data_IF_343988644713
#
_entry.id   IF_343988644713
#
_cell.length_a   1.000
_cell.length_b   1.000
_cell.length_c   1.000
_cell.angle_alpha   90.00
_cell.angle_beta   90.00
_cell.angle_gamma   90.00
#
_symmetry.space_group_name_H-M   'P 1'
#
loop_
_entity.id
_entity.type
_entity.pdbx_description
1 polymer ?
#
# COMPACT_ATOMS: atom_id res chain seq x y z
N UNK A 1 -9.73 -58.99 -77.70
CA UNK A 1 -9.64 -59.94 -76.88
C UNK A 1 -9.11 -59.99 -75.52
N UNK A 2 -9.80 -60.05 -74.60
CA UNK A 2 -9.26 -60.10 -73.12
C UNK A 2 -8.54 -59.29 -72.60
N UNK A 3 -9.21 -58.37 -71.43
CA UNK A 3 -9.55 -58.47 -70.15
C UNK A 3 -8.44 -58.76 -69.67
N UNK A 4 -8.14 -58.31 -68.39
CA UNK A 4 -7.46 -58.47 -67.01
C UNK A 4 -7.53 -57.17 -66.68
N UNK A 5 -8.33 -56.95 -64.65
CA UNK A 5 -8.04 -56.26 -64.20
C UNK A 5 -7.07 -56.17 -63.21
N UNK A 6 -6.71 -55.81 -62.71
CA UNK A 6 -6.34 -55.40 -61.34
C UNK A 6 -5.97 -54.32 -60.28
N UNK A 7 -6.99 -53.95 -59.54
CA UNK A 7 -6.95 -54.18 -57.86
C UNK A 7 -6.24 -52.79 -57.79
N UNK A 8 -7.16 -51.65 -57.23
CA UNK A 8 -6.54 -50.64 -56.37
C UNK A 8 -5.98 -51.02 -54.82
N UNK A 9 -5.39 -50.43 -54.26
CA UNK A 9 -4.88 -50.83 -52.78
C UNK A 9 -5.31 -49.76 -52.56
N UNK A 10 -6.02 -49.24 -51.99
CA UNK A 10 -6.32 -47.48 -51.10
C UNK A 10 -5.24 -47.69 -49.77
N UNK A 11 -4.34 -47.44 -49.76
CA UNK A 11 -3.22 -46.99 -48.53
C UNK A 11 -4.02 -45.96 -47.42
N UNK A 12 -5.03 -46.31 -46.78
CA UNK A 12 -5.43 -45.45 -45.76
C UNK A 12 -4.75 -44.90 -44.65
N UNK A 13 -3.78 -43.99 -45.36
CA UNK A 13 -2.68 -43.29 -43.78
C UNK A 13 -3.80 -42.42 -42.85
N UNK A 14 -4.51 -43.07 -42.14
CA UNK A 14 -4.95 -42.35 -40.55
C UNK A 14 -3.82 -41.48 -39.77
N UNK A 15 -3.53 -40.32 -40.21
CA UNK A 15 -3.01 -39.07 -39.71
C UNK A 15 -3.35 -38.58 -38.40
N UNK A 16 -2.76 -39.47 -37.13
CA UNK A 16 -3.42 -39.31 -35.82
C UNK A 16 -2.60 -37.98 -34.97
N UNK A 17 -3.47 -36.72 -35.50
CA UNK A 17 -2.43 -35.76 -34.95
C UNK A 17 -2.50 -35.46 -33.26
N UNK A 18 -2.00 -35.70 -32.95
CA UNK A 18 -1.78 -35.42 -31.32
C UNK A 18 -1.85 -33.82 -31.60
N UNK A 19 -3.10 -33.58 -30.72
CA UNK A 19 -2.50 -31.85 -30.29
C UNK A 19 -2.15 -32.02 -28.58
N UNK A 20 -0.90 -31.89 -28.85
CA UNK A 20 -0.27 -31.46 -27.76
C UNK A 20 -0.62 -30.33 -26.99
N UNK A 21 -1.53 -30.56 -26.32
CA UNK A 21 -2.01 -29.13 -25.19
C UNK A 21 -1.27 -28.50 -24.24
N UNK A 22 0.40 -27.51 -24.63
CA UNK A 22 0.81 -27.07 -24.07
C UNK A 22 -0.26 -25.89 -23.00
N UNK A 23 -0.04 -26.31 -22.06
CA UNK A 23 -0.57 -25.61 -20.38
C UNK A 23 0.56 -24.49 -20.52
N UNK A 24 0.06 -23.79 -21.20
CA UNK A 24 1.21 -22.60 -20.81
C UNK A 24 0.80 -22.37 -19.17
N UNK A 25 1.45 -22.91 -18.16
CA UNK A 25 1.76 -22.51 -16.97
C UNK A 25 2.52 -21.26 -17.02
N UNK A 26 1.39 -20.06 -16.46
CA UNK A 26 1.47 -18.60 -16.30
C UNK A 26 2.50 -19.20 -14.97
N UNK A 27 3.72 -18.60 -15.09
CA UNK A 27 4.92 -18.68 -14.13
C UNK A 27 4.11 -17.34 -13.41
N UNK A 28 3.99 -17.85 -12.54
CA UNK A 28 3.78 -16.78 -11.19
C UNK A 28 5.15 -16.53 -11.04
N UNK A 29 5.59 -15.06 -10.92
CA UNK A 29 6.94 -14.30 -10.74
C UNK A 29 6.85 -14.81 -9.14
N UNK A 30 7.97 -15.13 -8.70
CA UNK A 30 7.94 -15.11 -7.09
C UNK A 30 8.60 -14.19 -6.50
N UNK A 31 8.46 -13.30 -5.42
CA UNK A 31 9.47 -11.92 -5.04
C UNK A 31 10.20 -12.59 -5.39
N UNK A 32 11.67 -11.25 -5.89
CA UNK A 32 12.95 -11.34 -5.85
C UNK A 32 13.87 -11.18 -4.52
N UNK A 33 14.18 -11.87 -3.68
CA UNK A 33 15.09 -11.81 -2.66
C UNK A 33 16.20 -11.10 -2.92
N UNK A 34 16.62 -10.56 -3.47
CA UNK A 34 17.73 -9.80 -3.86
C UNK A 34 16.85 -8.42 -4.05
N UNK A 35 16.11 -7.86 -3.82
CA UNK A 35 15.69 -6.50 -3.89
C UNK A 35 15.74 -6.02 -2.33
N UNK A 36 15.30 -6.91 -1.55
CA UNK A 36 15.71 -6.27 -0.08
C UNK A 36 17.21 -5.83 1.00
N UNK A 37 18.22 -6.50 0.66
CA UNK A 37 19.25 -6.45 1.24
C UNK A 37 19.94 -4.85 0.03
N UNK A 38 19.21 -4.96 -0.86
CA UNK A 38 19.99 -3.49 -1.59
C UNK A 38 19.30 -2.44 -0.93
N UNK A 39 17.57 -2.49 -0.68
CA UNK A 39 17.23 -1.16 0.06
C UNK A 39 17.56 -1.21 1.50
N UNK A 40 17.24 -2.42 2.23
CA UNK A 40 18.32 -1.97 3.76
C UNK A 40 19.25 -1.47 3.58
N UNK A 41 20.56 -1.69 2.64
CA UNK A 41 21.49 -0.59 2.76
C UNK A 41 21.33 0.38 2.51
N UNK A 42 20.33 0.80 1.48
CA UNK A 42 20.19 2.27 1.18
C UNK A 42 19.44 2.88 2.15
N UNK A 43 17.94 2.59 2.80
CA UNK A 43 17.12 3.26 3.21
C UNK A 43 18.15 3.24 5.16
N UNK A 44 18.76 2.10 5.62
CA UNK A 44 19.21 1.89 6.80
C UNK A 44 20.89 1.81 6.88
N UNK A 45 21.48 2.06 5.67
CA UNK A 45 23.21 1.55 6.10
C UNK A 45 23.45 0.41 6.41
N UNK A 46 24.01 0.25 6.89
CA UNK A 46 24.35 -1.35 8.19
C UNK A 46 24.18 -1.39 9.36
N UNK A 47 23.09 -0.37 9.62
CA UNK A 47 22.37 -1.06 10.75
C UNK A 47 21.77 -2.18 10.75
N UNK A 48 21.87 -2.59 11.91
CA UNK A 48 21.17 -4.42 12.48
C UNK A 48 19.98 -3.99 12.68
N UNK A 49 19.16 -5.23 11.91
CA UNK A 49 17.66 -5.23 12.10
C UNK A 49 17.44 -6.36 12.79
N UNK A 50 16.49 -6.90 13.34
CA UNK A 50 15.82 -7.79 14.18
C UNK A 50 14.21 -8.11 13.44
N UNK A 51 13.96 -9.17 13.11
CA UNK A 51 13.11 -9.95 12.91
C UNK A 51 11.72 -10.35 13.97
N UNK A 52 10.68 -9.56 13.96
CA UNK A 52 9.60 -9.76 15.08
C UNK A 52 8.62 -9.83 14.57
N UNK A 53 7.65 -10.74 15.42
CA UNK A 53 5.91 -10.82 15.86
C UNK A 53 5.66 -9.89 16.12
N UNK A 54 6.23 -8.95 16.74
CA UNK A 54 4.96 -7.78 17.56
C UNK A 54 4.25 -7.28 16.75
N UNK A 55 5.20 -6.95 15.72
CA UNK A 55 4.96 -5.71 14.22
C UNK A 55 3.87 -6.58 13.28
N UNK A 56 3.14 -6.33 12.97
CA UNK A 56 2.50 -7.38 12.43
C UNK A 56 1.79 -6.66 11.30
N UNK A 57 1.62 -7.29 9.81
CA UNK A 57 0.92 -6.79 8.29
C UNK A 57 0.01 -8.10 8.18
N UNK A 58 -1.24 -7.24 8.25
CA UNK A 58 -2.33 -8.12 8.08
C UNK A 58 -2.74 -7.91 6.51
N UNK A 59 -2.95 -8.36 5.54
CA UNK A 59 -3.16 -8.65 3.83
C UNK A 59 -3.68 -10.29 3.66
N UNK A 60 -4.22 -9.92 2.32
CA UNK A 60 -4.50 -10.91 1.30
C UNK A 60 -3.18 -11.27 0.94
N UNK A 61 -3.30 -12.66 0.95
CA UNK A 61 -1.90 -13.32 0.16
C UNK A 61 -2.23 -13.08 -1.61
N UNK A 62 -3.40 -12.97 -2.14
CA UNK A 62 -3.86 -12.58 -3.55
C UNK A 62 -4.23 -11.25 -3.54
N UNK A 63 -3.90 -9.96 -4.16
CA UNK A 63 -5.21 -8.68 -4.19
C UNK A 63 -5.81 -8.78 -5.28
N UNK A 64 -6.67 -8.62 -5.86
CA UNK A 64 -7.57 -8.33 -7.62
C UNK A 64 -6.87 -7.31 -8.15
N UNK A 65 -6.39 -6.42 -7.75
CA UNK A 65 -5.60 -5.31 -8.20
C UNK A 65 -4.36 -4.81 -7.54
N UNK A 66 -2.94 -4.77 -7.91
CA UNK A 66 -2.26 -3.78 -7.82
C UNK A 66 -2.48 -2.03 -7.24
N UNK A 67 -3.29 -1.80 -7.58
CA UNK A 67 -3.65 -0.49 -7.66
C UNK A 67 -3.83 -0.16 -6.03
N UNK A 68 -4.84 -1.19 -5.67
CA UNK A 68 -5.62 -0.92 -4.36
C UNK A 68 -5.46 -2.06 -3.09
N UNK A 69 -4.18 -2.31 -2.55
CA UNK A 69 -4.60 -3.46 -1.85
C UNK A 69 -4.28 -3.04 -0.40
N UNK A 70 -5.43 -3.56 0.24
CA UNK A 70 -5.58 -3.47 1.68
C UNK A 70 -4.78 -4.05 2.21
N UNK A 71 -3.91 -3.31 3.59
CA UNK A 71 -3.51 -3.99 4.78
C UNK A 71 -3.62 -2.98 5.93
N UNK A 72 -3.47 -3.71 7.09
CA UNK A 72 -3.42 -3.48 8.09
C UNK A 72 -2.09 -3.97 9.08
N UNK A 73 -1.46 -2.37 9.40
CA UNK A 73 -0.33 -2.62 10.19
C UNK A 73 -0.52 -2.20 11.60
N UNK A 74 -0.19 -3.04 12.55
CA UNK A 74 0.05 -3.00 14.03
C UNK A 74 1.33 -3.92 14.48
N UNK A 75 1.53 -2.68 16.05
CA UNK A 75 2.37 -2.83 16.82
C UNK A 75 1.44 -3.61 17.99
N UNK A 76 1.92 -4.83 18.59
CA UNK A 76 1.49 -5.16 20.00
C UNK A 76 2.06 -5.20 20.87
N UNK A 77 2.01 -4.11 21.62
CA UNK A 77 3.09 -3.50 22.88
C UNK A 77 2.77 -4.58 23.94
N UNK A 78 1.99 -5.18 24.03
CA UNK A 78 2.24 -6.15 24.99
C UNK A 78 3.42 -7.41 25.04
N UNK A 79 3.54 -7.78 23.53
CA UNK A 79 4.16 -9.08 22.77
C UNK A 79 5.88 -8.22 22.72
N UNK A 80 5.65 -6.56 22.36
CA UNK A 80 7.29 -6.02 22.86
C UNK A 80 7.62 -5.99 23.92
N UNK A 81 7.09 -6.78 25.10
CA UNK A 81 8.09 -6.40 26.25
C UNK A 81 8.78 -5.21 26.42
N UNK A 82 8.18 -3.99 26.05
CA UNK A 82 8.99 -2.99 26.82
C UNK A 82 9.62 -2.25 25.37
N UNK A 83 9.79 -2.84 24.18
CA UNK A 83 9.72 -1.98 22.90
C UNK A 83 9.26 -1.09 22.72
N UNK A 84 9.46 0.09 22.73
CA UNK A 84 8.88 1.25 22.12
C UNK A 84 9.51 1.47 20.86
N UNK A 85 8.21 1.26 19.58
CA UNK A 85 8.35 2.10 18.45
C UNK A 85 7.98 3.30 18.10
N UNK A 86 8.11 4.11 18.10
CA UNK A 86 8.46 5.56 17.86
C UNK A 86 8.29 5.86 15.93
N UNK A 87 8.67 5.14 15.09
CA UNK A 87 8.36 5.02 13.45
C UNK A 87 7.96 3.92 12.77
N UNK A 88 7.66 3.69 11.99
CA UNK A 88 7.23 2.81 11.14
C UNK A 88 7.65 3.42 9.87
N UNK A 89 8.20 2.25 8.78
CA UNK A 89 8.27 2.90 7.45
C UNK A 89 7.87 1.48 7.31
N UNK A 90 7.04 1.31 5.97
CA UNK A 90 5.88 0.54 4.91
C UNK A 90 6.99 0.32 3.71
N UNK A 91 7.09 -0.28 2.98
CA UNK A 91 8.14 -0.62 2.19
C UNK A 91 7.33 -1.97 1.00
N UNK A 92 7.37 -2.11 -0.13
CA UNK A 92 6.94 -2.72 -1.38
C UNK A 92 8.07 -3.12 -2.07
N UNK A 93 8.83 -4.21 -1.67
CA UNK A 93 10.35 -4.15 -2.54
C UNK A 93 10.06 -4.47 -3.67
N UNK A 94 8.89 -5.00 -4.47
CA UNK A 94 9.55 -4.59 -6.30
C UNK A 94 8.66 -3.11 -6.98
N UNK A 95 8.70 -2.26 -5.88
CA UNK A 95 7.89 -1.06 -6.55
C UNK A 95 8.85 -0.48 -6.85
N UNK A 96 8.88 0.37 -8.35
CA UNK A 96 10.04 1.38 -8.58
C UNK A 96 9.95 2.72 -7.42
N UNK A 97 9.14 2.54 -6.68
CA UNK A 97 9.21 3.46 -5.44
C UNK A 97 8.65 2.98 -3.93
N UNK A 98 10.23 2.32 -3.53
CA UNK A 98 9.81 0.85 -2.84
C UNK A 98 8.56 1.70 -1.15
N UNK A 99 9.34 2.95 -0.54
CA UNK A 99 9.07 3.53 0.63
C UNK A 99 7.40 3.66 -0.05
N UNK A 100 6.29 3.20 0.91
CA UNK A 100 5.20 3.41 0.60
C UNK A 100 4.81 4.36 1.46
N UNK A 101 5.18 4.68 2.63
CA UNK A 101 5.08 5.55 3.51
C UNK A 101 5.65 5.86 5.04
N UNK A 102 5.71 6.74 5.64
CA UNK A 102 6.39 6.95 7.14
C UNK A 102 5.22 7.42 8.12
N UNK A 103 5.20 6.57 9.24
CA UNK A 103 4.21 6.86 9.77
C UNK A 103 5.13 6.85 11.34
N UNK A 104 4.78 8.51 12.18
CA UNK A 104 5.65 8.74 13.02
C UNK A 104 4.18 8.69 14.70
N UNK A 105 4.73 8.16 14.96
CA UNK A 105 3.68 7.24 16.24
C UNK A 105 3.70 8.29 17.30
N UNK A 106 2.69 8.09 18.22
CA UNK A 106 3.15 9.16 19.38
C UNK A 106 1.98 8.35 20.20
N UNK A 107 2.17 8.26 21.87
CA UNK A 107 1.61 7.61 23.14
C UNK A 107 -0.10 7.61 22.55
N UNK A 108 -0.54 9.11 22.16
CA UNK A 108 -2.03 9.20 21.72
C UNK A 108 -2.88 8.14 21.20
N UNK A 109 -2.03 7.60 20.29
CA UNK A 109 -2.69 6.21 19.76
C UNK A 109 -2.70 5.01 20.37
N UNK A 110 -2.12 4.71 21.12
CA UNK A 110 -2.18 4.13 22.25
C UNK A 110 -1.84 2.37 21.97
N UNK A 111 -2.19 0.97 21.60
CA UNK A 111 -1.65 0.26 20.61
C UNK A 111 -1.88 0.77 19.30
N UNK A 112 -0.80 0.32 18.48
CA UNK A 112 -0.61 1.45 16.59
C UNK A 112 -1.78 0.06 16.03
N UNK A 113 -2.37 0.24 15.32
CA UNK A 113 -3.33 -0.41 14.23
C UNK A 113 -3.42 1.12 13.45
N UNK A 114 -3.25 0.71 11.73
CA UNK A 114 -3.97 1.31 11.14
C UNK A 114 -3.98 0.22 9.53
N UNK A 115 -5.30 0.68 9.07
CA UNK A 115 -5.51 0.10 8.32
C UNK A 115 -5.58 1.18 6.92
N UNK A 116 -5.19 1.08 5.73
CA UNK A 116 -4.72 1.64 4.76
C UNK A 116 -4.75 1.03 3.20
N UNK A 117 -4.55 1.63 1.85
CA UNK A 117 -4.66 0.73 0.88
C UNK A 117 -3.36 1.18 0.06
N UNK A 118 -2.45 0.59 -0.39
CA UNK A 118 -1.32 0.44 -1.22
C UNK A 118 -0.92 -0.13 -2.29
N UNK A 119 -0.31 0.81 -3.42
CA UNK A 119 0.07 -0.20 -4.28
C UNK A 119 0.96 -1.05 -4.51
N UNK A 120 1.07 -1.95 -5.50
CA UNK A 120 1.50 -3.09 -5.98
C UNK A 120 2.23 -2.98 -7.51
N UNK A 121 3.28 -2.81 -7.74
CA UNK A 121 3.72 -3.03 -9.57
C UNK A 121 3.78 -4.44 -9.84
N UNK A 122 4.37 -5.05 -9.14
CA UNK A 122 4.07 -6.97 -8.94
C UNK A 122 4.47 -7.77 -7.45
N UNK A 123 4.44 -8.75 -7.85
CA UNK A 123 4.50 -9.63 -6.42
C UNK A 123 5.43 -9.48 -5.63
N UNK A 124 5.21 -8.81 -4.43
CA UNK A 124 6.55 -8.57 -3.41
C UNK A 124 6.37 -9.11 -2.03
N UNK A 125 7.30 -8.82 -1.39
CA UNK A 125 7.30 -8.57 0.32
C UNK A 125 6.74 -6.88 0.27
N UNK A 126 5.20 -6.94 1.28
CA UNK A 126 5.35 -5.68 2.17
C UNK A 126 6.14 -5.61 3.52
N UNK A 127 6.81 -4.75 3.93
CA UNK A 127 7.64 -4.52 5.19
C UNK A 127 7.42 -3.64 5.65
N UNK A 128 7.28 -4.21 7.12
CA UNK A 128 7.11 -3.20 8.23
C UNK A 128 8.47 -2.76 9.05
N UNK A 129 8.82 -1.46 9.13
CA UNK A 129 10.38 -1.45 9.56
C UNK A 129 9.81 -0.72 11.18
N UNK A 130 10.21 -0.84 11.82
CA UNK A 130 10.12 -0.55 13.57
C UNK A 130 11.24 0.11 13.99
N UNK A 131 10.99 1.46 14.35
CA UNK A 131 12.66 2.07 14.83
C UNK A 131 12.13 2.85 16.43
N UNK A 132 12.70 2.34 16.99
CA UNK A 132 12.97 2.95 18.30
C UNK A 132 13.72 4.03 18.70
N UNK A 133 13.45 4.94 19.51
CA UNK A 133 13.98 6.41 19.73
C UNK A 133 15.64 6.21 20.38
N UNK A 134 16.33 5.31 20.82
CA UNK A 134 17.38 5.02 20.36
C UNK A 134 18.48 4.14 19.34
N UNK A 135 17.03 4.37 18.17
CA UNK A 135 17.54 4.00 17.07
C UNK A 135 17.92 2.35 16.48
N UNK A 136 16.87 1.17 17.75
CA UNK A 136 16.85 0.14 16.90
C UNK A 136 15.61 -0.16 16.23
N UNK A 137 16.30 -1.15 15.31
CA UNK A 137 15.46 -1.65 13.93
C UNK A 137 14.98 -3.04 14.10
N UNK A 138 13.58 -2.91 13.94
CA UNK A 138 12.84 -4.26 14.16
C UNK A 138 12.14 -4.83 13.13
N UNK A 139 11.64 -5.46 12.13
CA UNK A 139 11.19 -6.18 10.79
C UNK A 139 10.27 -6.97 10.93
N UNK A 140 9.10 -6.78 10.04
CA UNK A 140 8.08 -7.65 9.91
C UNK A 140 8.14 -7.89 8.40
N UNK A 141 7.47 -8.86 8.03
CA UNK A 141 7.48 -9.15 6.38
C UNK A 141 6.06 -10.50 5.73
N UNK A 142 5.63 -9.67 5.05
CA UNK A 142 4.28 -10.59 4.09
C UNK A 142 4.42 -10.40 2.68
N UNK A 143 4.30 -11.75 2.00
CA UNK A 143 4.48 -11.65 0.60
C UNK A 143 2.91 -11.45 0.41
N UNK A 144 2.62 -10.90 -0.91
CA UNK A 144 1.53 -10.43 -1.41
C UNK A 144 1.68 -10.68 -3.09
N UNK A 145 0.47 -11.53 -3.69
CA UNK A 145 0.74 -11.31 -5.00
C UNK A 145 -0.54 -10.03 -5.37
N UNK A 146 0.17 -9.35 -6.40
CA UNK A 146 -0.48 -8.12 -7.16
C UNK A 146 0.31 -7.96 -8.15
N UNK A 147 -0.99 -7.15 -9.05
CA UNK A 147 0.07 -6.54 -10.20
C UNK A 147 -0.28 -5.00 -10.71
N UNK A 148 0.52 -4.16 -11.48
CA UNK A 148 -0.42 -3.43 -12.31
C UNK A 148 -0.50 -2.06 -11.73
N UNK A 149 0.18 -1.57 -10.48
CA UNK A 149 -0.56 -0.93 -9.47
C UNK A 149 0.50 0.73 -9.59
N UNK A 150 1.58 0.47 -9.66
CA UNK A 150 2.35 1.91 -10.08
C UNK A 150 2.65 3.09 -11.10
N UNK A 151 2.16 2.16 -12.69
CA UNK A 151 2.30 2.28 -13.57
C UNK A 151 0.83 2.57 -14.40
N UNK A 152 1.03 2.41 -16.03
CA UNK A 152 -0.26 2.12 -16.21
C UNK A 152 -0.73 3.46 -16.98
N UNK A 153 -2.09 3.33 -18.25
CA UNK A 153 -2.50 4.70 -18.75
C UNK A 153 -3.41 5.16 -17.98
N UNK A 154 -3.60 6.21 -17.59
CA UNK A 154 -4.61 6.89 -17.27
C UNK A 154 -5.28 7.97 -18.36
N UNK A 155 -6.47 8.36 -17.98
CA UNK A 155 -8.09 8.92 -18.88
C UNK A 155 -8.39 9.72 -18.39
N UNK A 156 -8.89 11.14 -19.18
CA UNK A 156 -9.74 11.64 -18.30
C UNK A 156 -9.08 12.98 -18.44
N UNK A 157 -9.83 13.87 -17.95
CA UNK A 157 -9.52 15.65 -18.03
C UNK A 157 -8.75 15.43 -16.55
N UNK A 158 -7.37 15.60 -16.98
CA UNK A 158 -6.40 16.12 -15.60
C UNK A 158 -6.28 17.50 -14.96
N UNK A 159 -7.09 18.30 -15.71
CA UNK A 159 -7.29 19.94 -15.13
C UNK A 159 -8.55 19.86 -13.75
N UNK A 160 -10.02 18.90 -14.53
CA UNK A 160 -10.79 18.62 -13.36
C UNK A 160 -10.79 17.69 -12.73
N UNK A 161 -9.76 16.84 -13.05
CA UNK A 161 -9.14 15.41 -11.51
C UNK A 161 -8.53 16.67 -10.48
N UNK A 162 -7.82 17.36 -11.00
CA UNK A 162 -6.74 18.16 -9.86
C UNK A 162 -8.21 18.89 -8.93
N UNK A 163 -8.46 19.76 -10.16
CA UNK A 163 -9.84 20.88 -9.08
C UNK A 163 -10.67 20.10 -8.21
N UNK A 164 -11.03 18.57 -8.64
CA UNK A 164 -12.14 17.67 -7.41
C UNK A 164 -10.83 17.50 -6.34
N UNK A 165 -9.45 17.62 -5.62
CA UNK A 165 -8.90 16.93 -5.17
C UNK A 165 -8.77 17.88 -4.08
N UNK A 166 -8.81 17.12 -2.69
CA UNK A 166 -9.11 18.02 -1.59
C UNK A 166 -10.28 17.86 -0.55
N UNK A 167 -11.75 17.27 -1.30
CA UNK A 167 -12.18 16.76 -0.04
C UNK A 167 -12.30 15.71 0.67
N UNK A 168 -12.68 15.78 1.92
CA UNK A 168 -11.94 15.22 2.80
C UNK A 168 -13.39 14.80 3.71
N UNK A 169 -12.95 13.45 4.25
CA UNK A 169 -14.14 12.66 4.78
C UNK A 169 -13.19 12.33 6.01
N UNK A 170 -13.54 12.85 7.27
CA UNK A 170 -12.85 12.54 8.88
C UNK A 170 -13.79 12.52 9.64
N UNK A 171 -14.25 11.02 10.24
CA UNK A 171 -15.46 10.65 11.32
C UNK A 171 -14.37 10.53 12.14
N UNK A 172 -14.71 10.36 13.67
CA UNK A 172 -14.13 9.46 14.74
C UNK A 172 -15.87 8.48 14.92
N UNK A 173 -15.64 7.40 15.52
CA UNK A 173 -16.61 6.39 15.36
C UNK A 173 -17.01 6.51 17.29
N UNK A 174 -18.60 6.72 17.45
CA UNK A 174 -19.04 6.86 18.51
C UNK A 174 -19.17 5.26 19.14
N UNK A 175 -19.54 5.12 20.55
CA UNK A 175 -19.30 5.97 21.58
C UNK A 175 -18.30 6.06 21.84
N UNK A 176 -17.75 7.03 22.11
CA UNK A 176 -16.11 8.19 22.74
C UNK A 176 -15.97 7.85 24.10
N UNK A 177 -14.86 7.64 24.80
CA UNK A 177 -14.88 7.01 26.06
C UNK A 177 -13.10 7.37 26.13
N UNK A 178 -13.50 8.43 27.58
CA UNK A 178 -12.04 9.17 28.20
C UNK A 178 -11.01 7.57 28.04
N UNK A 179 -9.90 7.95 27.90
CA UNK A 179 -8.94 6.74 28.30
C UNK A 179 -8.94 5.53 27.42
N UNK A 180 -9.74 5.31 26.49
CA UNK A 180 -10.06 4.17 25.14
C UNK A 180 -9.84 4.33 24.13
N UNK A 181 -9.46 3.25 23.34
CA UNK A 181 -9.21 3.60 21.61
C UNK A 181 -10.18 3.47 21.03
N UNK A 182 -10.41 4.81 20.81
CA UNK A 182 -11.25 5.26 19.60
C UNK A 182 -11.15 5.19 18.11
N UNK A 183 -11.53 4.27 17.50
CA UNK A 183 -11.36 4.64 15.99
C UNK A 183 -11.63 5.77 15.08
N UNK A 184 -10.64 5.63 14.36
CA UNK A 184 -11.10 7.10 13.46
C UNK A 184 -10.87 6.65 11.92
N UNK A 185 -11.55 7.57 11.35
CA UNK A 185 -11.35 7.00 9.94
C UNK A 185 -11.27 8.40 8.98
N UNK A 186 -9.98 8.71 7.90
CA UNK A 186 -9.61 9.76 7.19
C UNK A 186 -9.50 8.72 5.68
N UNK A 187 -9.98 10.24 4.87
CA UNK A 187 -10.42 9.63 3.65
C UNK A 187 -9.99 10.83 3.03
N UNK A 188 -8.75 10.98 1.37
CA UNK A 188 -9.20 12.56 1.31
C UNK A 188 -9.24 12.15 -0.24
N UNK A 189 -10.27 12.85 -1.06
CA UNK A 189 -10.36 12.21 -2.42
C UNK A 189 -8.96 13.15 -3.12
N UNK A 190 -8.11 12.50 -4.03
CA UNK A 190 -6.55 12.63 -4.79
C UNK A 190 -6.67 11.74 -5.53
N UNK A 191 -5.72 11.99 -6.39
CA UNK A 191 -5.96 11.00 -7.51
C UNK A 191 -4.27 10.24 -7.99
N UNK A 192 -3.23 10.63 -6.52
CA UNK A 192 -1.87 10.00 -6.15
C UNK A 192 -1.50 9.55 -7.70
N UNK A 193 -1.24 10.48 -8.30
CA UNK A 193 -0.10 10.31 -9.36
C UNK A 193 1.13 10.27 -9.19
N UNK A 194 1.99 9.06 -9.81
CA UNK A 194 2.94 8.40 -9.20
C UNK A 194 4.18 9.41 -10.17
N UNK A 195 3.52 10.09 -11.40
CA UNK A 195 4.95 10.37 -12.10
C UNK A 195 5.55 9.21 -13.19
N UNK A 196 4.86 7.70 -13.10
CA UNK A 196 5.28 6.64 -14.16
C UNK A 196 3.91 6.67 -14.65
N UNK A 197 3.00 6.68 -14.19
CA UNK A 197 1.50 6.65 -15.49
C UNK A 197 2.02 7.47 -16.63
N UNK A 198 1.22 6.98 -17.61
CA UNK A 198 1.01 7.82 -18.88
C UNK A 198 -0.22 8.23 -19.33
N UNK A 199 -0.33 9.08 -19.63
CA UNK A 199 -1.62 9.56 -20.53
C UNK A 199 -2.28 8.97 -22.04
N UNK A 200 -3.12 8.40 -22.22
CA UNK A 200 -3.59 7.47 -22.60
C UNK A 200 -3.45 8.05 -23.88
N UNK A 201 -4.01 9.43 -24.54
CA UNK A 201 -3.72 9.85 -25.75
C UNK A 201 -1.98 10.01 -26.24
N UNK A 202 -1.88 10.69 -25.42
CA UNK A 202 0.02 11.47 -25.78
C UNK A 202 0.53 10.21 -25.60
N UNK A 203 0.64 9.25 -24.45
CA UNK A 203 1.37 8.23 -23.76
C UNK A 203 2.58 8.80 -23.86
N UNK A 204 2.30 10.50 -22.97
CA UNK A 204 3.33 11.30 -21.87
C UNK A 204 3.08 10.77 -20.47
N UNK A 205 4.19 11.13 -19.85
CA UNK A 205 4.41 10.62 -18.32
C UNK A 205 3.13 11.72 -18.11
N UNK A 206 2.12 11.58 -17.12
CA UNK A 206 1.50 12.32 -16.23
C UNK A 206 2.20 12.97 -14.81
N UNK A 207 3.03 14.17 -14.49
CA UNK A 207 3.78 14.80 -13.57
C UNK A 207 3.15 14.29 -12.30
N UNK A 208 3.73 13.62 -11.07
CA UNK A 208 3.56 13.27 -9.52
C UNK A 208 2.87 14.37 -9.23
N UNK A 209 1.40 13.77 -8.84
CA UNK A 209 0.58 14.63 -7.94
C UNK A 209 0.31 13.88 -6.72
N UNK A 210 0.52 14.14 -5.67
CA UNK A 210 0.09 12.84 -4.78
C UNK A 210 0.08 13.67 -3.24
N UNK A 211 -0.86 13.50 -2.58
CA UNK A 211 -0.45 13.84 -0.92
C UNK A 211 0.91 13.76 -0.56
N UNK A 212 1.77 14.28 0.24
CA UNK A 212 2.99 14.05 0.74
C UNK A 212 3.02 13.75 2.13
N UNK A 213 2.04 14.15 3.10
CA UNK A 213 1.84 14.47 4.12
C UNK A 213 0.53 14.53 5.05
N UNK A 214 -0.14 13.97 5.91
CA UNK A 214 -1.34 13.90 6.56
C UNK A 214 -0.67 14.26 8.40
N UNK A 215 -1.07 14.70 8.83
CA UNK A 215 -0.84 15.37 10.72
C UNK A 215 -2.30 15.56 11.10
N UNK A 216 -2.36 14.44 12.08
CA UNK A 216 -3.23 14.49 12.72
C UNK A 216 -3.04 14.91 14.29
N UNK A 217 -3.81 15.70 14.61
CA UNK A 217 -3.73 16.47 16.12
C UNK A 217 -5.51 16.61 16.80
N UNK A 218 -4.88 16.39 18.48
CA UNK A 218 -5.91 16.19 19.39
C UNK A 218 -5.81 17.69 20.22
N UNK A 219 -6.46 17.75 20.22
CA UNK A 219 -6.48 19.53 21.37
C UNK A 219 -5.23 20.12 21.12
N UNK A 220 -4.78 19.88 20.10
CA UNK A 220 -3.14 20.95 19.31
C UNK A 220 -2.12 19.97 19.87
N UNK A 221 -2.30 18.60 20.22
CA UNK A 221 -0.97 17.94 20.51
C UNK A 221 -1.05 17.13 19.12
N UNK A 222 0.15 16.13 18.39
CA UNK A 222 -0.05 15.46 17.98
C UNK A 222 -0.73 13.94 18.19
N UNK A 223 -0.93 13.51 17.16
CA UNK A 223 -1.67 11.95 17.62
C UNK A 223 -0.80 11.22 16.25
N UNK A 224 -1.14 11.46 14.99
CA UNK A 224 -0.71 10.59 14.23
C UNK A 224 0.26 11.62 12.90
N UNK A 225 1.03 11.59 12.34
CA UNK A 225 2.02 11.89 11.47
C UNK A 225 2.26 10.93 10.45
N UNK A 226 1.76 11.48 8.98
CA UNK A 226 1.91 10.10 8.05
C UNK A 226 3.03 11.09 6.80
N UNK A 227 3.93 10.81 6.69
CA UNK A 227 4.96 11.13 5.61
C UNK A 227 4.59 9.60 4.37
N UNK A 228 3.69 10.13 3.56
CA UNK A 228 2.74 9.70 2.42
C UNK A 228 3.79 9.52 0.97
N UNK A 229 3.98 8.66 0.63
CA UNK A 229 4.50 8.42 -0.83
C UNK A 229 3.56 8.11 -1.95
N UNK A 230 4.08 7.54 -2.88
CA UNK A 230 3.34 7.60 -4.45
C UNK A 230 2.39 5.78 -4.30
N UNK A 231 3.41 5.40 -3.44
CA UNK A 231 2.95 4.14 -3.23
C UNK A 231 1.74 4.00 -2.36
N UNK A 232 0.98 4.86 -2.09
CA UNK A 232 -0.22 4.60 -1.13
C UNK A 232 -1.14 4.95 -2.87
N UNK A 233 -2.24 4.35 -2.48
CA UNK A 233 -3.41 4.09 -3.58
C UNK A 233 -3.85 5.60 -3.70
N UNK A 234 -5.00 5.60 -4.66
CA UNK A 234 -5.49 6.91 -4.82
C UNK A 234 -6.94 6.66 -3.37
N UNK A 235 -7.05 8.19 -3.66
CA UNK A 235 -8.00 8.65 -2.00
C UNK A 235 -7.24 8.25 -1.11
N UNK A 236 -6.08 8.80 -0.65
CA UNK A 236 -5.71 7.99 0.62
C UNK A 236 -6.40 7.85 1.88
N UNK A 237 -6.59 6.49 2.16
CA UNK A 237 -7.29 6.16 3.43
C UNK A 237 -7.16 5.65 4.88
N UNK A 238 -6.91 6.30 5.60
CA UNK A 238 -6.53 5.32 6.97
C UNK A 238 -7.28 5.15 8.15
N UNK A 239 -7.34 4.33 8.42
CA UNK A 239 -8.49 3.89 10.15
C UNK A 239 -7.53 3.85 10.60
N UNK A 240 -7.81 4.41 11.78
CA UNK A 240 -6.23 4.00 13.53
C UNK A 240 -7.71 4.37 14.03
N UNK A 241 -6.08 4.01 15.93
CA UNK A 241 -7.21 4.26 16.86
C UNK A 241 -6.65 5.43 17.10
N UNK A 242 -6.97 6.46 18.14
CA UNK A 242 -6.27 7.35 19.12
C UNK A 242 -7.02 6.89 20.23
N UNK A 243 -6.29 7.37 21.80
CA UNK A 243 -6.98 7.96 23.15
C UNK A 243 -7.04 8.99 23.43
N UNK A 244 -8.31 9.58 23.33
CA UNK A 244 -8.58 10.88 23.54
C UNK A 244 -8.81 10.70 25.82
N UNK A 245 -8.41 12.29 25.77
CA UNK A 245 -7.47 12.37 26.99
C UNK A 245 -8.71 13.39 27.93
N UNK A 246 -9.60 14.27 27.14
CA UNK A 246 -10.77 14.91 27.12
C UNK A 246 -11.69 14.88 26.22
N UNK A 247 -12.88 15.96 26.51
CA UNK A 247 -13.21 16.07 24.96
C UNK A 247 -12.33 17.46 24.21
N UNK A 248 -12.87 17.91 22.90
CA UNK A 248 -12.16 18.78 22.47
C UNK A 248 -12.32 18.23 20.76
N UNK A 249 -11.07 19.00 19.98
CA UNK A 249 -11.01 19.59 18.33
C UNK A 249 -10.14 18.65 18.17
N UNK A 250 -10.64 17.95 17.39
CA UNK A 250 -9.52 16.83 16.37
C UNK A 250 -9.47 16.94 14.81
N UNK A 251 -8.52 17.33 14.77
CA UNK A 251 -7.74 18.32 13.44
C UNK A 251 -7.10 17.29 12.46
N UNK A 252 -7.37 17.18 10.81
CA UNK A 252 -5.71 16.52 10.35
C UNK A 252 -5.94 17.71 9.09
N UNK A 253 -4.81 17.96 8.80
CA UNK A 253 -4.43 18.61 7.90
C UNK A 253 -3.12 18.31 6.62
N UNK A 254 -3.96 17.87 5.41
CA UNK A 254 -3.01 17.04 4.35
C UNK A 254 -2.31 17.90 3.60
N UNK A 255 -0.96 17.64 3.42
CA UNK A 255 -0.75 18.57 2.32
C UNK A 255 0.02 17.56 0.87
N UNK A 256 -0.34 18.33 -0.19
CA UNK A 256 0.79 17.77 -1.09
C UNK A 256 1.93 17.85 -1.77
N UNK A 257 2.43 17.27 -2.86
CA UNK A 257 3.96 17.77 -3.20
C UNK A 257 3.63 18.82 -4.18
N UNK A 258 2.74 19.99 -4.30
CA UNK A 258 2.74 20.91 -4.39
C UNK A 258 2.71 22.21 -3.64
N UNK A 259 2.34 21.71 -2.57
CA UNK A 259 2.62 22.58 -0.87
C UNK A 259 0.94 23.35 -0.80
N UNK A 260 0.01 22.53 -1.43
CA UNK A 260 -1.66 23.04 -1.05
C UNK A 260 -1.47 22.04 0.03
N UNK A 261 -2.79 22.81 1.06
CA UNK A 261 -3.04 21.90 2.14
C UNK A 261 -4.32 21.99 1.96
N UNK A 262 -4.73 21.01 2.79
CA UNK A 262 -6.62 20.71 3.47
C UNK A 262 -6.49 20.12 4.13
N UNK A 263 -7.85 20.98 4.93
CA UNK A 263 -7.79 20.92 6.15
C UNK A 263 -9.26 20.56 7.20
N UNK A 264 -9.28 19.33 8.19
CA UNK A 264 -11.07 19.15 8.26
C UNK A 264 -10.68 19.12 9.71
N UNK A 265 -11.59 19.23 10.90
CA UNK A 265 -11.54 18.92 12.06
C UNK A 265 -12.91 18.78 11.99
N UNK A 266 -13.20 18.27 13.57
CA UNK A 266 -14.48 18.02 14.23
C UNK A 266 -14.13 17.94 15.86
N UNK A 267 -15.37 18.20 16.37
CA UNK A 267 -15.56 18.46 17.84
C UNK A 267 -15.54 16.71 18.18
N UNK A 268 -14.99 15.90 18.69
CA UNK A 268 -15.08 14.93 19.44
C UNK A 268 -15.64 15.01 21.52
N UNK A 269 -16.96 14.50 21.22
CA UNK A 269 -17.79 14.71 22.37
C UNK A 269 -17.86 13.38 23.42
N UNK A 270 -18.19 13.42 24.56
CA UNK A 270 -18.39 11.63 25.37
C UNK A 270 -19.95 11.86 25.60
#
# INVERSE_FOLDING_TARGET
MRLNQLLSSKLLMTLTGTILLACSASAVAEPDPKLWPVMKEAFFEKREMTEVDFIKIDAPRRAESGAQVPVTYSVDNAAAKGVKIVKLYAFVDANPIPLTATYHLTDALGNFNLSTRIRFETDAFVRLVGETADGKLYVASREIRAAGGCGGTVDGDEAAIRASAGKIKFKVEEPVKIGAATATTFNIKHPMRTGLQRELVSQGFVPAFYIKKSEFTYNGKPVLTIDVGVGTAEDPYFKFNFVPDAPGKFEVTATDNEGKTFTQALEVKF
#
